data_IF_460383105216
#
_entry.id   IF_460383105216
#
_cell.length_a   1.000
_cell.length_b   1.000
_cell.length_c   1.000
_cell.angle_alpha   90.00
_cell.angle_beta   90.00
_cell.angle_gamma   90.00
#
_symmetry.space_group_name_H-M   'P 1'
#
loop_
_entity.id
_entity.type
_entity.pdbx_description
1 polymer ?
#
# COMPACT_ATOMS: atom_id res chain seq x y z
N UNK A 1 -3.88 -10.73 -14.79
CA UNK A 1 -4.83 -9.61 -14.36
C UNK A 1 -4.20 -8.86 -13.00
N UNK A 2 -3.84 -7.79 -13.06
CA UNK A 2 -3.25 -6.79 -12.41
C UNK A 2 -4.51 -6.34 -11.62
N UNK A 3 -4.31 -6.99 -9.99
CA UNK A 3 -5.35 -6.73 -9.18
C UNK A 3 -4.33 -5.99 -8.14
N UNK A 4 -5.01 -4.98 -7.77
CA UNK A 4 -4.45 -3.81 -6.54
C UNK A 4 -5.14 -4.15 -5.16
N UNK A 5 -5.88 -5.37 -5.27
CA UNK A 5 -6.71 -5.77 -3.56
C UNK A 5 -4.89 -6.03 -2.95
N UNK A 6 -4.87 -5.16 -1.22
CA UNK A 6 -3.99 -5.53 -0.46
C UNK A 6 -4.72 -6.10 0.44
N UNK A 7 -3.79 -7.02 0.85
CA UNK A 7 -4.55 -7.65 2.11
C UNK A 7 -3.33 -7.41 3.05
N UNK A 8 -3.83 -7.14 4.07
CA UNK A 8 -3.28 -6.67 5.18
C UNK A 8 -3.02 -8.09 6.20
N UNK A 9 -1.41 -8.29 6.31
CA UNK A 9 -1.27 -9.57 7.39
C UNK A 9 -0.85 -9.18 8.60
N UNK A 10 -0.47 -9.93 9.33
CA UNK A 10 -0.07 -10.02 10.79
C UNK A 10 1.45 -10.48 10.88
N UNK A 11 1.82 -10.97 9.91
CA UNK A 11 3.05 -11.44 10.27
C UNK A 11 4.00 -11.49 9.05
N UNK A 12 5.13 -11.24 9.09
CA UNK A 12 6.65 -10.99 8.06
C UNK A 12 6.54 -12.17 7.19
N UNK A 13 6.40 -13.43 7.92
CA UNK A 13 6.88 -14.16 6.99
C UNK A 13 5.85 -14.71 5.75
N UNK A 14 4.97 -14.20 5.86
CA UNK A 14 3.72 -14.54 4.50
C UNK A 14 3.65 -13.01 3.71
N UNK A 15 4.10 -11.95 4.28
CA UNK A 15 4.38 -10.34 3.80
C UNK A 15 4.86 -10.48 2.49
N UNK A 16 4.38 -9.62 1.45
CA UNK A 16 5.35 -9.77 0.06
C UNK A 16 6.11 -8.63 0.65
N UNK A 17 5.62 -7.39 1.05
CA UNK A 17 6.48 -5.98 1.68
C UNK A 17 6.05 -6.13 2.89
N UNK A 18 6.77 -4.85 3.71
CA UNK A 18 6.71 -4.28 5.18
C UNK A 18 6.32 -3.01 4.70
N UNK A 19 5.18 -2.19 5.23
CA UNK A 19 5.20 -0.71 5.45
C UNK A 19 5.28 -0.50 6.50
N UNK A 20 5.56 0.80 6.94
CA UNK A 20 5.44 2.00 8.28
C UNK A 20 4.07 3.45 7.69
N UNK A 21 3.25 2.92 8.51
CA UNK A 21 2.74 4.14 8.03
C UNK A 21 3.22 5.59 8.93
N UNK A 22 3.11 6.52 8.10
CA UNK A 22 3.84 8.10 8.72
C UNK A 22 2.70 9.28 9.18
N UNK A 23 2.56 10.01 9.96
CA UNK A 23 1.83 11.06 10.24
C UNK A 23 1.49 12.01 9.15
N UNK A 24 3.37 11.78 8.81
CA UNK A 24 3.76 13.44 7.84
C UNK A 24 4.12 13.08 6.50
N UNK A 25 2.81 13.53 5.51
CA UNK A 25 3.15 13.31 4.43
C UNK A 25 4.33 13.58 3.52
N UNK A 26 5.03 14.86 3.59
CA UNK A 26 6.28 14.98 3.47
C UNK A 26 7.28 13.60 3.99
N UNK A 27 7.35 12.70 4.86
CA UNK A 27 8.02 11.69 4.71
C UNK A 27 8.06 10.79 3.65
N UNK A 28 6.91 10.54 3.30
CA UNK A 28 5.98 9.25 2.78
C UNK A 28 6.98 9.03 1.42
N UNK A 29 6.87 7.84 0.59
CA UNK A 29 7.41 7.27 -0.04
C UNK A 29 6.14 7.67 -0.99
N UNK A 30 5.11 7.20 -0.51
CA UNK A 30 3.95 6.56 -1.29
C UNK A 30 2.71 7.10 -0.50
N UNK A 31 1.90 8.11 -1.13
CA UNK A 31 0.64 8.41 -0.48
C UNK A 31 -0.60 7.45 -1.35
N UNK A 32 -0.87 6.70 0.27
CA UNK A 32 -2.48 6.13 -0.14
C UNK A 32 -3.92 6.42 -0.07
N UNK A 33 -4.69 6.47 -1.23
CA UNK A 33 -5.91 6.55 -0.43
C UNK A 33 -6.55 4.81 -0.54
N UNK A 34 -7.59 4.73 0.42
CA UNK A 34 -7.90 3.53 1.04
C UNK A 34 -9.76 3.76 0.61
N UNK A 35 -9.73 3.16 -0.55
CA UNK A 35 -11.26 2.84 -0.61
C UNK A 35 -11.69 1.79 -0.73
N UNK A 36 -13.43 1.75 -0.88
CA UNK A 36 -14.36 0.80 -0.73
C UNK A 36 -14.91 0.35 -1.79
N UNK A 37 -14.19 0.62 -2.88
CA UNK A 37 -14.73 0.24 -4.28
C UNK A 37 -13.56 -0.54 -4.97
N UNK A 38 -13.69 -1.51 -5.10
CA UNK A 38 -12.37 -2.51 -5.85
C UNK A 38 -12.31 -1.95 -7.13
N UNK A 39 -13.57 -1.61 -8.04
CA UNK A 39 -12.76 -0.98 -9.12
C UNK A 39 -12.05 0.53 -9.42
N UNK A 40 -11.81 1.07 -8.20
CA UNK A 40 -11.47 2.07 -8.07
C UNK A 40 -9.90 2.11 -7.84
N UNK A 41 -9.60 0.97 -7.31
CA UNK A 41 -7.90 0.44 -7.25
C UNK A 41 -7.47 -0.12 -8.18
N UNK A 42 -7.89 -1.04 -9.29
CA UNK A 42 -7.79 -1.71 -10.19
C UNK A 42 -7.01 -0.77 -11.35
N UNK A 43 -5.53 -1.02 -11.18
CA UNK A 43 -4.49 -0.77 -12.29
C UNK A 43 -3.82 -0.06 -11.43
N UNK A 44 -3.91 0.67 -10.30
CA UNK A 44 -3.11 1.78 -9.24
C UNK A 44 -2.40 1.22 -8.39
N UNK A 45 -1.55 1.74 -7.81
CA UNK A 45 -0.57 1.37 -6.90
C UNK A 45 -1.07 2.27 -6.07
N UNK A 46 -1.39 3.84 -5.91
CA UNK A 46 -1.40 4.58 -5.04
C UNK A 46 -3.26 4.48 -4.09
N UNK A 47 -4.11 3.78 -4.68
CA UNK A 47 -5.04 3.78 -4.67
C UNK A 47 -5.73 1.97 -3.88
N UNK A 48 -5.95 1.93 -2.45
CA UNK A 48 -5.84 0.50 -2.14
C UNK A 48 -7.11 0.29 -1.95
N UNK A 49 -7.50 -0.81 -1.94
CA UNK A 49 -8.76 -1.53 -1.42
C UNK A 49 -8.41 -2.80 -0.70
N UNK A 50 -8.84 -2.83 0.65
CA UNK A 50 -8.11 -4.11 1.81
C UNK A 50 -9.06 -5.36 1.10
N UNK A 51 -9.14 -6.63 1.11
CA UNK A 51 -9.52 -7.71 1.47
C UNK A 51 -8.74 -8.11 2.12
N UNK A 52 -9.77 -9.44 2.46
CA UNK A 52 -9.63 -10.69 3.66
C UNK A 52 -9.50 -11.67 2.54
N UNK A 53 -9.71 -11.68 1.76
CA UNK A 53 -9.03 -12.94 0.43
C UNK A 53 -7.77 -12.98 -0.08
N UNK A 54 -7.53 -14.05 0.68
CA UNK A 54 -5.66 -14.28 -0.05
C UNK A 54 -6.02 -14.40 -2.31
N UNK A 55 -7.26 -14.70 -2.22
CA UNK A 55 -7.78 -15.45 -3.65
C UNK A 55 -7.32 -13.78 -4.63
N UNK A 56 -7.53 -13.23 -3.35
CA UNK A 56 -8.49 -11.54 -4.28
C UNK A 56 -7.08 -10.80 -4.58
N UNK A 57 -6.04 -10.61 -3.54
CA UNK A 57 -5.06 -9.60 -3.05
C UNK A 57 -3.99 -9.64 -4.27
N UNK A 58 -3.24 -8.81 -4.74
CA UNK A 58 -2.49 -8.43 -5.21
C UNK A 58 -1.07 -8.54 -4.68
N UNK A 59 -1.33 -8.13 -3.43
CA UNK A 59 -0.01 -8.05 -2.41
C UNK A 59 -0.34 -8.04 -1.20
N UNK A 60 0.21 -8.79 -0.43
CA UNK A 60 0.19 -8.85 1.06
C UNK A 60 1.36 -8.16 1.61
N UNK A 61 0.35 -7.22 2.76
CA UNK A 61 1.31 -5.79 3.27
C UNK A 61 1.18 -6.30 4.79
N UNK A 62 2.22 -6.20 5.56
CA UNK A 62 2.47 -6.30 6.88
C UNK A 62 2.90 -4.77 7.62
N UNK A 63 1.99 -4.36 8.32
CA UNK A 63 2.26 -2.82 9.10
C UNK A 63 3.66 -3.24 10.43
N UNK A 64 4.49 -2.64 9.81
CA UNK A 64 5.43 -2.19 11.21
C UNK A 64 5.27 -1.23 11.81
N UNK A 65 5.76 -1.15 12.89
CA UNK A 65 5.47 0.16 13.87
C UNK A 65 6.74 0.42 13.54
N UNK A 66 8.35 -0.02 13.48
CA UNK A 66 9.55 0.49 13.44
C UNK A 66 9.71 0.58 11.70
N UNK A 67 10.33 1.61 11.79
CA UNK A 67 10.52 3.05 10.21
C UNK A 67 11.31 2.44 9.29
N UNK A 68 12.46 2.18 10.59
CA UNK A 68 13.57 1.49 9.81
C UNK A 68 13.82 0.06 9.63
N UNK A 69 12.50 -0.90 9.64
CA UNK A 69 12.38 -1.80 8.84
C UNK A 69 11.21 -1.70 7.74
N UNK A 70 10.70 -0.66 7.75
CA UNK A 70 9.82 -0.83 6.64
C UNK A 70 10.90 -0.96 4.72
N UNK A 71 9.74 -1.51 4.08
CA UNK A 71 10.55 -1.69 2.65
C UNK A 71 9.66 -0.40 2.00
N UNK A 72 8.72 0.29 2.68
CA UNK A 72 8.17 1.47 2.01
C UNK A 72 7.27 2.30 3.57
N UNK A 73 7.82 4.01 3.09
CA UNK A 73 7.21 4.61 4.28
C UNK A 73 5.48 4.79 3.48
N UNK A 74 4.53 5.19 4.06
CA UNK A 74 3.37 5.22 3.45
C UNK A 74 2.48 6.36 4.47
N UNK A 75 1.91 7.03 3.87
CA UNK A 75 0.48 7.92 4.41
C UNK A 75 -0.62 7.62 3.79
N UNK A 76 -1.06 7.56 5.21
CA UNK A 76 -2.46 7.63 4.33
C UNK A 76 -3.55 8.82 4.15
N UNK A 77 -4.01 8.71 3.16
CA UNK A 77 -4.71 10.49 3.12
C UNK A 77 -6.44 10.14 2.63
N UNK A 78 -7.10 10.80 3.23
CA UNK A 78 -8.86 11.11 2.77
C UNK A 78 -9.02 11.73 1.48
N UNK A 79 -7.99 11.90 0.70
CA UNK A 79 -8.58 12.89 -0.42
C UNK A 79 -7.62 11.82 -1.83
N UNK A 80 -8.66 11.12 -2.41
CA UNK A 80 -8.00 10.65 -3.58
C UNK A 80 -7.09 11.18 -4.26
N UNK A 81 -7.19 12.23 -4.44
CA UNK A 81 -6.44 13.71 -5.46
C UNK A 81 -5.18 13.43 -4.26
N UNK A 82 -5.12 13.10 -3.64
CA UNK A 82 -3.52 13.40 -3.24
C UNK A 82 -2.50 11.58 -3.30
N UNK A 83 -3.30 11.05 -3.53
CA UNK A 83 -2.87 9.63 -3.88
C UNK A 83 -1.76 9.65 -4.99
N UNK A 84 -0.55 8.85 -4.81
CA UNK A 84 0.57 9.16 -5.51
C UNK A 84 2.10 8.97 -5.37
N UNK A 85 2.86 8.38 -5.54
CA UNK A 85 4.09 8.21 -5.21
C UNK A 85 5.00 9.66 -5.20
N UNK A 86 5.63 9.51 -3.87
CA UNK A 86 6.07 11.29 -3.40
C UNK A 86 7.60 11.26 -4.14
N UNK A 87 7.92 9.95 -3.81
CA UNK A 87 9.34 10.06 -4.37
C UNK A 87 9.63 8.55 -5.38
N UNK A 88 10.67 8.75 -6.69
CA UNK A 88 10.82 7.33 -7.05
C UNK A 88 11.51 6.54 -6.21
N UNK A 89 10.67 5.27 -6.02
CA UNK A 89 11.12 3.93 -5.46
C UNK A 89 10.84 3.34 -6.26
N UNK A 90 12.19 1.96 -6.05
CA UNK A 90 12.01 0.77 -6.63
C UNK A 90 11.21 -0.28 -6.85
N UNK A 91 10.00 0.09 -5.98
CA UNK A 91 8.88 -0.56 -5.37
C UNK A 91 7.77 -0.24 -6.53
N UNK A 92 7.89 1.44 -7.21
CA UNK A 92 7.05 1.58 -8.50
C UNK A 92 7.14 0.85 -9.60
N UNK A 93 5.62 0.19 -9.82
CA UNK A 93 5.59 -0.57 -10.95
C UNK A 93 5.41 -1.98 -10.23
N UNK A 94 5.41 -2.54 -8.99
CA UNK A 94 5.64 -3.74 -8.64
C UNK A 94 4.59 -4.10 -7.53
N UNK A 95 3.55 -3.13 -7.17
CA UNK A 95 2.85 -2.86 -5.98
C UNK A 95 1.42 -4.20 -6.59
N UNK A 96 2.08 -5.64 -7.51
CA UNK A 96 0.51 -5.97 -8.04
C UNK A 96 0.71 -7.26 -8.47
#
# INVERSE_FOLDING_TARGET
>A
MYTSEILPVDSVGISDFKIYYTDHKSEADLVVYVTNYRQEALGKEEIWHFTEYRSEAGAKVFVTENRSEADLIVYRSSYKSEAGWIKAHPLQGKLH
#
